data_IF_808739070409
#
_entry.id   IF_808739070409
#
_cell.length_a   1.000
_cell.length_b   1.000
_cell.length_c   1.000
_cell.angle_alpha   90.00
_cell.angle_beta   90.00
_cell.angle_gamma   90.00
#
_symmetry.space_group_name_H-M   'P 1'
#
loop_
_entity.id
_entity.type
_entity.pdbx_description
1 polymer ?
#
# COMPACT_ATOMS: atom_id res chain seq x y z
N UNK A 1 22.45 -13.98 3.46
CA UNK A 1 21.60 -14.80 4.20
C UNK A 1 20.30 -14.34 3.64
N UNK A 2 19.18 -15.20 2.93
CA UNK A 2 17.95 -14.95 2.46
C UNK A 2 17.36 -15.31 3.79
N UNK A 3 16.60 -14.34 4.61
CA UNK A 3 15.85 -14.67 5.65
C UNK A 3 14.30 -14.81 5.09
N UNK A 4 13.49 -15.71 5.62
CA UNK A 4 12.35 -16.19 4.95
C UNK A 4 11.56 -16.09 6.40
N UNK A 5 10.51 -15.60 6.53
CA UNK A 5 9.05 -15.17 7.26
C UNK A 5 8.42 -16.32 7.26
N UNK A 6 8.50 -17.02 8.30
CA UNK A 6 7.18 -18.52 8.32
C UNK A 6 6.53 -18.05 9.62
N UNK A 7 5.06 -18.53 9.19
CA UNK A 7 3.97 -18.34 10.29
C UNK A 7 4.11 -19.89 11.21
N UNK A 8 4.54 -19.94 12.34
CA UNK A 8 5.00 -20.89 12.80
C UNK A 8 3.22 -21.38 13.21
N UNK A 9 2.38 -20.72 13.88
CA UNK A 9 1.15 -20.63 14.50
C UNK A 9 -0.07 -21.17 13.02
N UNK A 10 0.61 -21.92 12.15
CA UNK A 10 -0.53 -22.51 11.01
C UNK A 10 -0.51 -24.01 11.12
N UNK A 11 0.95 -24.10 10.90
CA UNK A 11 1.24 -25.84 10.89
C UNK A 11 2.44 -26.29 11.43
N UNK A 12 2.32 -27.30 12.42
CA UNK A 12 3.71 -27.99 12.86
C UNK A 12 5.12 -27.84 12.21
N UNK A 13 4.46 -28.11 10.73
CA UNK A 13 5.85 -28.05 10.10
C UNK A 13 5.22 -27.02 8.77
N UNK A 14 6.66 -26.21 8.31
CA UNK A 14 6.24 -25.65 7.25
C UNK A 14 7.08 -25.30 5.93
N UNK A 15 6.41 -25.54 4.76
CA UNK A 15 7.02 -25.55 3.46
C UNK A 15 8.11 -24.08 3.39
N UNK A 16 9.25 -24.17 2.77
CA UNK A 16 10.49 -23.31 2.81
C UNK A 16 10.45 -23.55 1.14
N UNK A 17 10.63 -22.39 0.48
CA UNK A 17 11.36 -22.13 -0.62
C UNK A 17 13.09 -21.98 -0.72
N UNK A 18 13.62 -22.92 -1.27
CA UNK A 18 15.34 -22.75 -1.17
C UNK A 18 15.22 -22.41 -2.40
N UNK A 19 16.19 -21.23 -2.76
CA UNK A 19 16.76 -21.31 -4.15
C UNK A 19 18.13 -20.78 -4.02
N UNK A 20 18.54 -21.78 -4.59
CA UNK A 20 20.47 -22.18 -5.01
C UNK A 20 20.20 -20.49 -5.39
N UNK A 21 21.43 -19.88 -5.38
CA UNK A 21 21.62 -18.03 -5.81
C UNK A 21 23.28 -18.71 -7.07
N UNK A 22 23.36 -20.07 -6.57
CA UNK A 22 24.87 -20.21 -7.39
C UNK A 22 24.98 -20.88 -8.69
N UNK A 23 25.92 -20.86 -9.78
CA UNK A 23 25.41 -21.30 -11.05
C UNK A 23 26.13 -23.01 -10.49
N UNK A 24 26.80 -23.59 -9.36
CA UNK A 24 27.56 -24.41 -8.60
C UNK A 24 26.36 -25.67 -8.60
N UNK A 25 26.26 -27.22 -9.00
CA UNK A 25 25.32 -27.67 -7.89
C UNK A 25 25.44 -27.92 -6.52
N UNK A 26 24.60 -27.96 -5.77
CA UNK A 26 24.76 -27.92 -4.34
C UNK A 26 23.51 -29.31 -3.95
N UNK A 27 24.48 -30.32 -3.55
CA UNK A 27 23.66 -31.67 -3.19
C UNK A 27 23.43 -31.57 -1.66
N UNK A 28 21.84 -31.91 -1.37
CA UNK A 28 21.24 -31.99 -0.34
C UNK A 28 21.16 -33.16 0.23
N UNK A 29 21.63 -33.89 1.14
CA UNK A 29 21.34 -35.02 2.18
C UNK A 29 19.97 -35.38 2.63
N UNK A 30 19.78 -36.42 2.66
CA UNK A 30 18.39 -36.73 3.42
C UNK A 30 19.22 -36.22 5.15
N UNK A 31 18.31 -35.67 5.59
CA UNK A 31 18.58 -34.98 7.50
C UNK A 31 19.48 -33.82 7.44
N UNK A 32 19.84 -33.14 6.28
CA UNK A 32 20.74 -31.96 6.41
C UNK A 32 20.20 -30.81 7.03
N UNK A 33 20.79 -29.99 8.16
CA UNK A 33 20.73 -28.95 8.14
C UNK A 33 20.91 -27.84 7.59
N UNK A 34 19.89 -27.07 6.91
CA UNK A 34 20.20 -26.18 6.05
C UNK A 34 20.38 -24.55 7.20
N UNK A 35 19.73 -24.35 7.78
CA UNK A 35 19.77 -23.39 9.06
C UNK A 35 19.11 -23.48 10.39
N UNK A 36 19.12 -22.33 10.95
CA UNK A 36 18.65 -22.18 11.99
C UNK A 36 17.38 -21.12 12.17
N UNK A 37 16.08 -21.41 12.93
CA UNK A 37 14.91 -20.70 12.66
C UNK A 37 15.12 -20.05 14.38
N UNK A 38 15.00 -18.45 14.33
CA UNK A 38 14.64 -17.71 15.08
C UNK A 38 13.06 -17.15 15.72
N UNK A 39 12.72 -16.99 16.60
CA UNK A 39 11.67 -16.46 16.74
C UNK A 39 11.53 -14.95 16.46
N UNK A 40 10.93 -14.27 16.04
CA UNK A 40 11.12 -12.90 15.92
C UNK A 40 9.73 -12.25 16.58
N UNK A 41 9.82 -11.20 17.45
CA UNK A 41 8.75 -11.11 18.45
C UNK A 41 8.39 -9.67 18.14
N UNK A 42 9.38 -9.04 17.50
CA UNK A 42 8.52 -7.49 16.71
C UNK A 42 9.57 -7.27 15.53
N UNK A 43 8.75 -7.26 14.31
CA UNK A 43 9.18 -6.74 12.96
C UNK A 43 10.00 -5.46 13.18
N UNK A 44 11.00 -4.90 13.10
CA UNK A 44 11.46 -4.05 13.39
C UNK A 44 11.62 -3.07 11.97
N UNK A 45 10.43 -2.15 11.39
CA UNK A 45 10.15 -1.72 10.31
C UNK A 45 10.86 -0.23 11.09
N UNK A 46 12.04 0.23 10.51
CA UNK A 46 12.96 1.49 10.40
C UNK A 46 11.86 2.75 10.01
N UNK A 47 10.95 2.99 11.22
CA UNK A 47 10.62 4.54 10.73
C UNK A 47 11.43 5.89 10.70
N UNK A 48 10.49 6.05 9.79
CA UNK A 48 11.12 7.81 9.88
C UNK A 48 10.52 8.40 11.10
N UNK A 49 11.36 9.21 11.46
CA UNK A 49 11.03 9.97 12.57
C UNK A 49 10.42 11.32 12.43
N UNK A 50 10.52 11.51 11.54
CA UNK A 50 10.52 13.40 10.56
C UNK A 50 10.03 12.95 9.47
N UNK A 51 8.84 13.98 9.29
CA UNK A 51 8.32 14.12 7.49
C UNK A 51 9.27 15.01 6.68
N UNK A 52 9.53 14.84 5.59
CA UNK A 52 10.29 15.31 4.51
C UNK A 52 9.67 16.64 4.12
N UNK A 53 10.35 17.62 4.71
CA UNK A 53 10.33 19.51 4.83
C UNK A 53 9.72 19.64 2.79
N UNK A 54 10.08 18.69 1.78
CA UNK A 54 9.87 18.74 0.54
C UNK A 54 8.59 18.15 0.21
N UNK A 55 7.81 17.58 1.01
CA UNK A 55 6.29 17.31 0.75
C UNK A 55 5.50 17.76 1.01
N UNK A 56 5.57 19.57 1.57
CA UNK A 56 4.47 20.25 2.23
C UNK A 56 3.59 20.83 1.57
N UNK A 57 3.65 21.05 -0.47
CA UNK A 57 2.75 21.22 -1.25
C UNK A 57 1.34 19.96 -1.46
N UNK A 58 1.83 18.66 -0.94
CA UNK A 58 0.77 17.78 -1.18
C UNK A 58 -0.17 17.57 -0.15
N UNK A 59 -1.48 17.16 -0.75
CA UNK A 59 -2.99 17.91 0.14
C UNK A 59 -2.82 17.51 1.93
N UNK A 60 -3.07 18.15 2.83
CA UNK A 60 -2.89 17.43 4.14
C UNK A 60 -3.90 16.55 4.61
N UNK A 61 -5.20 16.81 3.57
CA UNK A 61 -5.72 15.13 3.82
C UNK A 61 -5.20 14.28 3.75
N UNK A 62 -4.82 13.84 3.07
CA UNK A 62 -3.43 12.31 2.65
C UNK A 62 -2.82 12.17 3.66
N UNK A 63 -2.21 12.98 4.45
CA UNK A 63 -1.04 12.50 5.52
C UNK A 63 -1.90 11.89 6.85
N UNK A 64 -2.93 11.79 6.91
CA UNK A 64 -3.19 11.33 8.67
C UNK A 64 -3.11 9.81 8.74
N UNK A 65 -2.31 9.40 9.04
CA UNK A 65 -2.25 7.89 9.74
C UNK A 65 -2.05 8.80 10.89
N UNK A 66 -3.08 9.22 12.16
CA UNK A 66 -3.08 9.44 13.49
C UNK A 66 -3.20 8.11 13.99
N UNK A 67 -1.47 7.40 14.58
CA UNK A 67 -1.70 6.46 15.33
C UNK A 67 -1.94 6.77 16.68
N UNK A 68 -3.77 7.36 17.34
CA UNK A 68 -3.63 7.61 18.53
C UNK A 68 -4.16 6.23 18.99
N UNK A 69 -3.01 5.40 19.62
CA UNK A 69 -3.18 4.82 20.53
C UNK A 69 -1.91 3.86 20.92
N UNK A 70 -1.11 3.71 21.84
CA UNK A 70 -0.92 3.07 22.58
C UNK A 70 -1.07 1.84 22.90
N UNK A 71 -0.29 0.82 22.69
CA UNK A 71 -1.14 -0.88 23.18
C UNK A 71 -1.61 -0.61 24.92
N UNK A 72 -2.98 -0.51 25.11
CA UNK A 72 -3.23 -1.19 25.55
C UNK A 72 -4.90 -2.39 25.14
N UNK A 73 -4.63 -3.44 25.56
CA UNK A 73 -6.16 -4.26 25.17
C UNK A 73 -6.97 -4.09 26.58
N UNK A 74 -7.51 -3.23 26.93
CA UNK A 74 -8.66 -2.67 27.64
C UNK A 74 -9.51 -2.03 27.41
N UNK A 75 -10.52 -1.58 26.95
CA UNK A 75 -11.62 -0.14 26.79
C UNK A 75 -12.44 -0.30 25.91
N UNK A 76 -13.09 -1.88 25.25
CA UNK A 76 -14.65 -1.32 24.74
C UNK A 76 -15.85 -1.76 25.41
N UNK A 77 -15.79 -0.41 26.30
CA UNK A 77 -16.88 0.17 27.08
C UNK A 77 -16.94 1.61 27.50
N UNK A 78 -17.05 2.29 26.48
CA UNK A 78 -17.58 3.82 26.64
C UNK A 78 -17.06 4.63 25.03
N UNK A 79 -18.24 4.37 24.40
CA UNK A 79 -18.71 5.08 23.32
C UNK A 79 -20.50 5.33 23.65
N UNK A 80 -20.89 5.96 24.97
CA UNK A 80 -22.36 6.68 24.55
C UNK A 80 -21.83 7.67 24.06
N UNK A 81 -21.87 7.60 22.56
CA UNK A 81 -22.55 9.12 22.20
C UNK A 81 -23.47 8.12 20.61
N UNK A 82 -24.74 8.25 21.10
CA UNK A 82 -25.73 7.99 20.04
C UNK A 82 -25.49 8.59 18.70
N UNK A 83 -24.84 8.43 17.60
CA UNK A 83 -24.93 9.15 16.65
C UNK A 83 -26.15 8.13 15.47
N UNK A 84 -27.30 8.54 15.11
CA UNK A 84 -28.30 7.60 14.16
C UNK A 84 -27.91 7.00 13.37
N UNK A 85 -28.52 6.28 12.80
CA UNK A 85 -28.04 5.70 11.25
C UNK A 85 -27.82 6.65 10.31
N UNK A 86 -28.76 7.57 10.18
CA UNK A 86 -28.53 8.89 9.06
C UNK A 86 -27.15 9.52 8.67
N UNK A 87 -25.74 9.04 9.70
CA UNK A 87 -24.62 9.21 9.37
C UNK A 87 -23.68 8.03 8.12
N UNK A 88 -24.43 7.83 7.44
CA UNK A 88 -23.20 6.92 6.84
C UNK A 88 -23.46 7.01 5.37
N UNK A 89 -22.20 7.69 5.05
CA UNK A 89 -21.78 8.44 4.19
C UNK A 89 -22.07 7.90 2.20
N UNK A 90 -22.58 8.13 1.59
CA UNK A 90 -23.23 8.22 -0.14
C UNK A 90 -22.50 6.85 -0.40
N UNK A 91 -21.44 7.57 -0.42
CA UNK A 91 -20.44 5.90 -1.07
C UNK A 91 -20.49 4.32 -0.52
N UNK A 92 -20.93 4.13 0.81
CA UNK A 92 -20.58 3.24 1.83
C UNK A 92 -22.28 2.91 1.44
N UNK A 93 -23.43 3.53 1.02
CA UNK A 93 -24.89 2.90 0.98
C UNK A 93 -25.05 2.04 0.51
N UNK A 94 -24.27 1.82 -1.08
CA UNK A 94 -24.05 0.44 -1.85
C UNK A 94 -23.92 -0.41 -1.16
N UNK A 95 -23.04 -0.14 -0.47
CA UNK A 95 -22.36 -1.50 0.33
C UNK A 95 -23.16 -2.45 1.18
N UNK A 96 -23.40 -0.58 2.37
CA UNK A 96 -24.38 -1.35 2.99
C UNK A 96 -26.09 -2.38 2.95
N UNK A 97 -26.59 -1.93 1.93
CA UNK A 97 -27.69 -2.75 1.00
C UNK A 97 -27.15 -3.81 0.56
N UNK A 98 -26.22 -3.89 0.18
CA UNK A 98 -25.76 -5.15 -0.47
C UNK A 98 -25.66 -6.23 0.91
N UNK A 99 -25.49 -5.57 1.80
CA UNK A 99 -24.52 -6.19 3.03
C UNK A 99 -26.14 -6.70 4.14
N UNK A 100 -27.28 -5.81 3.47
CA UNK A 100 -28.62 -5.99 4.69
C UNK A 100 -29.51 -6.42 3.82
N UNK A 101 -29.39 -6.98 2.99
CA UNK A 101 -30.27 -7.91 1.87
C UNK A 101 -30.33 -9.07 2.73
N UNK A 102 -32.00 -9.50 3.49
CA UNK A 102 -32.29 -10.45 3.78
C UNK A 102 -32.21 -10.30 5.77
N UNK A 103 -31.42 -9.25 6.10
CA UNK A 103 -31.02 -9.01 7.82
C UNK A 103 -32.12 -8.54 8.74
N UNK A 104 -31.85 -8.65 9.83
CA UNK A 104 -32.86 -8.09 10.93
C UNK A 104 -32.20 -7.08 11.34
N UNK A 105 -33.05 -6.14 11.86
CA UNK A 105 -32.61 -4.52 12.18
C UNK A 105 -31.69 -4.52 12.81
N UNK A 106 -31.39 -5.24 13.59
CA UNK A 106 -30.33 -5.34 14.77
C UNK A 106 -29.42 -5.15 14.15
N UNK A 107 -28.86 -6.68 13.26
CA UNK A 107 -27.71 -6.98 12.45
C UNK A 107 -27.56 -5.46 11.18
N UNK A 108 -28.27 -4.67 11.04
CA UNK A 108 -28.33 -3.80 10.14
C UNK A 108 -27.74 -2.56 10.61
N UNK A 109 -27.94 -1.95 12.22
CA UNK A 109 -27.15 -1.38 12.99
C UNK A 109 -25.78 -1.87 13.10
N UNK A 110 -25.83 -2.90 13.77
CA UNK A 110 -24.19 -3.13 13.96
C UNK A 110 -23.29 -3.36 12.38
N UNK A 111 -23.60 -3.72 11.50
CA UNK A 111 -23.16 -3.40 10.26
C UNK A 111 -22.75 -1.84 9.96
N UNK A 112 -23.65 -0.96 10.13
CA UNK A 112 -24.15 0.28 10.12
C UNK A 112 -22.54 0.96 10.94
N UNK A 113 -22.26 0.46 12.36
CA UNK A 113 -21.74 1.18 13.25
C UNK A 113 -20.11 0.97 12.85
N UNK A 114 -20.04 -0.43 12.71
CA UNK A 114 -18.98 -0.81 11.97
C UNK A 114 -18.02 -0.16 10.69
N UNK A 115 -18.56 0.19 9.80
CA UNK A 115 -19.01 0.81 8.46
C UNK A 115 -18.44 1.98 9.19
N UNK A 116 -19.27 2.86 9.83
CA UNK A 116 -18.93 4.30 10.49
C UNK A 116 -17.32 4.17 11.49
N UNK A 117 -17.34 3.29 11.91
CA UNK A 117 -15.84 3.18 12.95
C UNK A 117 -14.73 2.83 12.06
N UNK A 118 -14.86 2.32 11.02
CA UNK A 118 -13.55 1.97 9.80
C UNK A 118 -13.69 3.04 8.40
N UNK A 119 -14.65 4.15 8.89
CA UNK A 119 -14.73 5.20 7.62
C UNK A 119 -13.50 5.48 6.78
N UNK A 120 -12.50 5.90 7.63
CA UNK A 120 -10.77 6.54 7.18
C UNK A 120 -10.16 5.45 6.50
N UNK A 121 -10.63 3.92 6.17
CA UNK A 121 -10.05 2.78 5.69
C UNK A 121 -10.82 2.28 4.41
N UNK A 122 -12.10 2.95 3.89
CA UNK A 122 -12.71 2.95 2.99
C UNK A 122 -12.51 3.83 2.05
N UNK A 123 -12.33 4.22 0.44
CA UNK A 123 -11.75 4.51 -0.34
C UNK A 123 -13.04 5.57 -0.90
N UNK A 124 -13.25 7.00 -0.32
CA UNK A 124 -14.16 8.22 -0.61
C UNK A 124 -14.55 7.35 -2.35
N UNK A 125 -13.25 7.96 -2.94
CA UNK A 125 -13.09 8.11 -4.36
C UNK A 125 -11.51 7.35 -5.09
N UNK A 126 -11.70 6.96 -6.04
CA UNK A 126 -10.49 6.77 -6.76
C UNK A 126 -9.33 7.45 -7.02
N UNK A 127 -9.52 8.74 -6.73
CA UNK A 127 -8.08 9.50 -6.11
C UNK A 127 -8.04 9.60 -4.69
N UNK A 128 -8.78 8.89 -3.96
CA UNK A 128 -8.60 9.18 -2.82
C UNK A 128 -7.48 7.91 -2.22
N UNK A 129 -6.08 8.54 -2.74
CA UNK A 129 -5.51 7.00 -2.05
C UNK A 129 -4.59 7.66 -0.78
N UNK A 130 -4.59 6.91 -0.24
CA UNK A 130 -4.16 6.55 1.12
C UNK A 130 -2.20 7.16 1.17
N UNK A 131 -1.57 7.68 1.72
CA UNK A 131 -0.32 7.89 2.05
C UNK A 131 0.40 7.55 3.33
N UNK A 132 1.54 6.69 2.87
CA UNK A 132 2.01 6.59 4.82
C UNK A 132 3.13 7.13 4.74
N UNK A 133 3.36 7.53 5.91
CA UNK A 133 5.26 8.52 6.00
C UNK A 133 5.80 7.73 6.65
N UNK A 134 5.20 6.13 7.31
CA UNK A 134 5.70 5.20 7.82
C UNK A 134 6.84 4.62 7.60
N UNK A 135 7.29 4.43 6.16
CA UNK A 135 8.17 3.48 5.67
C UNK A 135 8.49 4.77 4.00
N UNK A 136 9.43 4.85 3.95
CA UNK A 136 10.56 4.93 2.32
C UNK A 136 11.70 3.81 2.42
N UNK A 137 11.02 3.75 1.24
CA UNK A 137 11.74 2.44 0.87
C UNK A 137 12.50 2.79 -0.56
N UNK A 138 14.24 1.89 0.25
CA UNK A 138 15.19 2.36 -1.03
C UNK A 138 15.55 0.79 -1.75
N UNK A 139 15.03 1.46 -2.78
CA UNK A 139 15.65 0.32 -3.87
C UNK A 139 17.21 0.85 -3.94
N UNK A 140 17.65 -0.25 -3.84
CA UNK A 140 19.42 -0.30 -4.16
C UNK A 140 19.70 -0.99 -5.71
N UNK A 141 20.34 0.44 -6.24
CA UNK A 141 21.04 -0.32 -7.60
C UNK A 141 22.16 -0.73 -7.91
N UNK A 142 22.91 -1.05 -6.85
CA UNK A 142 24.04 -1.43 -6.66
C UNK A 142 25.14 -0.52 -7.61
N UNK A 143 26.03 -1.22 -8.48
CA UNK A 143 27.39 -0.47 -9.18
C UNK A 143 26.56 -0.68 -10.78
N UNK A 144 25.14 -0.44 -10.77
CA UNK A 144 24.49 -0.33 -12.33
C UNK A 144 24.41 1.71 -12.48
N UNK A 145 25.40 1.91 -13.84
CA UNK A 145 25.04 3.00 -14.22
C UNK A 145 23.05 3.80 -14.86
N UNK A 146 23.37 5.00 -14.23
CA UNK A 146 21.98 5.62 -14.83
C UNK A 146 21.64 5.02 -16.55
N UNK A 147 20.44 4.61 -16.38
CA UNK A 147 20.01 4.24 -18.37
C UNK A 147 18.85 4.74 -18.63
N UNK A 148 19.05 6.26 -19.95
CA UNK A 148 18.61 6.88 -20.28
C UNK A 148 17.81 6.24 -21.60
N UNK A 149 16.85 6.10 -21.62
CA UNK A 149 15.72 6.02 -22.82
C UNK A 149 15.32 6.84 -23.42
N UNK A 150 15.25 7.22 -24.36
CA UNK A 150 14.48 8.08 -25.53
C UNK A 150 13.05 7.62 -25.42
N UNK A 151 12.54 8.56 -25.39
CA UNK A 151 10.79 9.02 -25.05
C UNK A 151 10.15 8.47 -26.69
N UNK A 152 9.03 7.46 -26.30
CA UNK A 152 8.37 7.01 -27.96
C UNK A 152 7.59 8.33 -28.49
N UNK A 153 7.54 8.21 -29.87
CA UNK A 153 6.20 9.25 -30.14
C UNK A 153 5.20 8.96 -29.81
N UNK A 154 4.05 9.78 -29.20
CA UNK A 154 2.43 9.43 -28.63
C UNK A 154 2.18 9.75 -29.98
N UNK A 155 1.05 8.69 -30.53
CA UNK A 155 -0.01 9.16 -31.44
C UNK A 155 -0.56 10.29 -31.10
N UNK A 156 -1.13 11.12 -32.10
CA UNK A 156 -1.69 12.18 -31.85
C UNK A 156 -3.19 11.87 -31.45
N UNK A 157 -3.89 11.04 -31.74
CA UNK A 157 -5.13 10.99 -31.36
C UNK A 157 -4.95 10.76 -29.67
N UNK A 158 -4.13 10.28 -28.74
CA UNK A 158 -3.57 10.03 -28.27
C UNK A 158 -3.34 11.05 -27.11
N UNK A 159 -2.17 12.57 -27.90
CA UNK A 159 -1.30 13.31 -27.42
C UNK A 159 -2.13 13.94 -26.18
N UNK A 160 -3.04 14.57 -26.30
CA UNK A 160 -4.34 15.47 -25.83
C UNK A 160 -4.72 15.01 -24.01
N UNK A 161 -5.13 13.30 -24.52
CA UNK A 161 -5.37 12.40 -23.27
C UNK A 161 -4.30 12.47 -22.11
N UNK A 162 -3.25 11.98 -22.92
CA UNK A 162 -2.04 11.73 -22.24
C UNK A 162 -1.57 13.19 -20.92
N UNK A 163 -1.63 14.16 -21.67
CA UNK A 163 -1.31 15.53 -21.51
C UNK A 163 -1.82 15.91 -20.42
N UNK A 164 -3.41 15.72 -20.67
CA UNK A 164 -4.64 15.83 -19.43
C UNK A 164 -4.10 15.17 -18.25
N UNK A 165 -4.03 13.71 -18.56
CA UNK A 165 -4.11 12.89 -17.13
C UNK A 165 -2.55 13.13 -16.72
N UNK A 166 -1.62 13.53 -17.20
CA UNK A 166 -0.17 13.63 -16.75
C UNK A 166 -0.46 15.35 -15.98
N UNK A 167 -1.33 16.54 -16.35
CA UNK A 167 -1.57 17.67 -15.14
C UNK A 167 -2.28 17.40 -14.39
N UNK A 168 -3.29 16.43 -14.59
CA UNK A 168 -4.31 15.76 -13.53
C UNK A 168 -3.54 14.90 -12.13
N UNK A 169 -2.44 14.01 -12.89
CA UNK A 169 -1.79 13.04 -11.77
C UNK A 169 -0.69 14.78 -10.80
N UNK A 170 -0.25 15.82 -11.78
CA UNK A 170 0.77 16.63 -11.48
C UNK A 170 0.03 17.48 -10.46
N UNK A 171 -1.36 18.02 -10.89
CA UNK A 171 -2.01 18.88 -9.44
C UNK A 171 -2.38 17.83 -8.47
N UNK A 172 -2.75 16.72 -8.63
CA UNK A 172 -2.51 15.93 -7.09
C UNK A 172 -1.40 15.32 -6.27
N UNK A 173 -0.55 15.94 -6.82
CA UNK A 173 0.81 15.86 -5.96
C UNK A 173 1.48 14.16 -6.33
N UNK A 174 0.91 13.41 -7.01
CA UNK A 174 1.27 11.98 -7.53
C UNK A 174 2.70 11.82 -8.07
N UNK A 175 2.76 12.79 -8.98
CA UNK A 175 3.84 12.93 -9.95
C UNK A 175 4.22 14.23 -9.53
N UNK A 176 6.00 14.34 -9.44
CA UNK A 176 6.65 15.77 -9.17
C UNK A 176 7.79 15.59 -10.40
N UNK A 177 7.52 17.02 -10.96
CA UNK A 177 8.50 17.45 -12.19
C UNK A 177 10.09 16.79 -11.26
N UNK A 178 11.03 16.37 -11.91
CA UNK A 178 11.84 16.39 -12.07
C UNK A 178 13.08 16.45 -13.36
N UNK A 179 14.54 16.32 -12.86
CA UNK A 179 15.76 16.22 -13.78
C UNK A 179 16.50 15.07 -13.32
N UNK A 180 15.92 13.38 -13.58
CA UNK A 180 16.63 12.32 -13.83
C UNK A 180 17.53 12.22 -14.90
N UNK A 181 19.18 11.44 -14.40
CA UNK A 181 19.51 10.51 -15.17
C UNK A 181 19.12 9.04 -15.64
N UNK A 182 17.45 8.86 -15.53
CA UNK A 182 17.19 7.96 -15.41
C UNK A 182 15.33 8.25 -16.23
N UNK A 183 15.38 7.76 -17.43
CA UNK A 183 14.58 7.54 -18.29
C UNK A 183 14.11 6.74 -19.08
N UNK A 184 12.69 6.40 -19.31
CA UNK A 184 11.96 5.07 -19.55
C UNK A 184 10.98 5.98 -20.49
N UNK A 185 10.46 5.46 -21.99
CA UNK A 185 9.57 5.47 -22.19
C UNK A 185 7.93 5.13 -21.47
N UNK A 186 7.21 5.99 -21.86
CA UNK A 186 5.82 5.97 -21.50
C UNK A 186 5.23 4.81 -22.53
N UNK A 187 4.34 3.97 -22.10
CA UNK A 187 3.66 3.12 -23.19
C UNK A 187 2.10 3.61 -23.23
N UNK A 188 1.53 4.13 -24.41
CA UNK A 188 0.13 4.41 -24.51
C UNK A 188 -0.71 2.62 -24.39
N UNK A 189 -0.88 2.23 -23.44
CA UNK A 189 -2.29 1.06 -23.05
C UNK A 189 -3.66 1.73 -23.46
N UNK A 190 -4.00 0.53 -24.68
CA UNK A 190 -5.56 1.52 -25.16
C UNK A 190 -6.61 0.68 -24.56
N UNK A 191 -6.33 0.09 -23.02
CA UNK A 191 -6.97 -0.53 -22.32
C UNK A 191 -6.74 -0.54 -20.93
N UNK A 192 -7.55 0.26 -19.89
CA UNK A 192 -7.73 -0.45 -18.36
C UNK A 192 -6.77 -0.62 -17.79
N UNK A 193 -5.13 -0.27 -17.41
CA UNK A 193 -4.55 -1.44 -16.38
C UNK A 193 -3.88 -0.09 -15.57
N UNK A 194 -4.19 -0.82 -13.87
CA UNK A 194 -3.76 -0.05 -12.81
C UNK A 194 -1.86 -0.06 -13.36
N UNK A 195 -1.24 1.02 -12.74
CA UNK A 195 -0.04 0.94 -12.80
C UNK A 195 0.66 1.73 -11.44
N UNK A 196 0.48 1.45 -10.32
CA UNK A 196 1.33 1.95 -9.62
C UNK A 196 2.85 1.68 -9.88
N UNK A 197 3.61 2.67 -9.76
CA UNK A 197 4.96 2.71 -10.41
C UNK A 197 5.44 3.46 -8.95
N UNK A 198 5.53 2.98 -7.69
CA UNK A 198 6.38 3.59 -6.60
C UNK A 198 7.70 3.35 -6.70
N UNK A 199 8.46 4.11 -7.32
CA UNK A 199 10.00 4.10 -7.62
C UNK A 199 10.18 4.89 -6.01
N UNK A 200 11.16 4.26 -5.23
CA UNK A 200 11.44 4.25 -3.86
C UNK A 200 13.18 4.39 -3.78
N UNK A 201 13.96 4.61 -3.75
CA UNK A 201 15.36 4.96 -4.43
C UNK A 201 16.47 5.35 -3.36
N UNK A 202 16.99 4.65 -2.76
CA UNK A 202 18.41 5.27 -1.61
C UNK A 202 18.71 6.63 -1.77
#
# INVERSE_FOLDING_TARGET
>A
MASTLVNINQSPTCVIRLLNPFTTEVKLRQDAVIGDAEKIDRVVSVLSSKENDNEERNFFAVRRVVTSQPDTLTECAKLTKTKEVSQVPTHLKSLLERYTKGKTKAEIDAVAALLIKYLNTCSTNEWDLGLTHLTEHPINTGAVAPIKQRPHCVPLAYAAKEKGALEDLLRKGVNQMSVSPWARPTTAASSEILLRCRSVKM
#
